data_IF_081745088374
#
_entry.id   IF_081745088374
#
_cell.length_a   1.000
_cell.length_b   1.000
_cell.length_c   1.000
_cell.angle_alpha   90.00
_cell.angle_beta   90.00
_cell.angle_gamma   90.00
#
_symmetry.space_group_name_H-M   'P 1'
#
loop_
_entity.id
_entity.type
_entity.pdbx_description
1 polymer ?
#
# COMPACT_ATOMS: atom_id res chain seq x y z
N UNK A 1 9.65 2.91 -4.01
CA UNK A 1 8.57 2.76 -3.06
C UNK A 1 8.18 1.43 -2.76
N UNK A 2 7.88 0.75 -1.69
CA UNK A 2 7.36 -0.21 -1.18
C UNK A 2 6.22 -0.21 -0.47
N UNK A 3 5.29 -1.25 -1.18
CA UNK A 3 4.05 -1.29 -0.03
C UNK A 3 4.39 -2.68 0.57
N UNK A 4 3.94 -2.73 1.83
CA UNK A 4 3.90 -4.08 2.67
C UNK A 4 2.49 -4.69 3.14
N UNK A 5 2.23 -6.08 2.92
CA UNK A 5 1.29 -6.30 3.70
C UNK A 5 1.60 -7.71 4.10
N UNK A 6 1.37 -7.21 5.54
CA UNK A 6 1.77 -8.01 6.96
C UNK A 6 0.22 -9.05 7.12
N UNK A 7 0.45 -10.31 6.85
CA UNK A 7 -0.56 -11.20 6.97
C UNK A 7 -1.79 -11.09 6.28
N UNK A 8 -1.85 -10.37 4.87
CA UNK A 8 -3.56 -10.09 4.36
C UNK A 8 -4.31 -11.16 4.24
N UNK A 9 -5.55 -11.04 4.59
CA UNK A 9 -6.52 -11.93 4.62
C UNK A 9 -7.40 -12.08 2.89
N UNK A 10 -7.90 -10.46 2.75
CA UNK A 10 -8.83 -10.46 1.70
C UNK A 10 -8.22 -10.40 0.08
N UNK A 11 -8.44 -11.49 -0.36
CA UNK A 11 -7.60 -11.51 -1.64
C UNK A 11 -7.84 -9.97 -3.17
N UNK A 12 -9.21 -9.69 -2.66
CA UNK A 12 -9.81 -8.61 -3.55
C UNK A 12 -9.20 -7.24 -3.17
N UNK A 13 -9.08 -7.26 -1.90
CA UNK A 13 -8.23 -5.84 -1.44
C UNK A 13 -6.33 -6.00 -1.91
N UNK A 14 -6.07 -7.06 -1.73
CA UNK A 14 -4.64 -7.54 -2.33
C UNK A 14 -4.16 -7.30 -4.18
N UNK A 15 -5.41 -7.48 -4.49
CA UNK A 15 -5.42 -7.40 -5.85
C UNK A 15 -5.76 -6.30 -6.35
N UNK A 16 -6.51 -5.39 -5.46
CA UNK A 16 -6.45 -4.02 -5.40
C UNK A 16 -5.37 -3.11 -5.61
N UNK A 17 -4.38 -3.46 -4.56
CA UNK A 17 -3.39 -3.29 -4.15
C UNK A 17 -2.39 -3.31 -5.08
N UNK A 18 -2.25 -4.56 -5.77
CA UNK A 18 -0.96 -5.21 -6.75
C UNK A 18 -1.85 -3.99 -7.74
N UNK A 19 -2.43 -3.74 -8.90
CA UNK A 19 -3.19 -2.86 -9.31
C UNK A 19 -2.89 -1.21 -9.19
N UNK A 20 -2.58 -0.68 -8.07
CA UNK A 20 -2.06 0.32 -7.61
C UNK A 20 -0.71 0.37 -7.81
N UNK A 21 -0.06 -0.80 -7.64
CA UNK A 21 1.60 -1.00 -7.69
C UNK A 21 2.01 -1.08 -9.06
N UNK A 22 1.34 -0.98 -10.10
CA UNK A 22 1.25 -1.76 -11.59
C UNK A 22 1.46 -0.43 -11.94
N UNK A 23 0.47 0.85 -11.47
CA UNK A 23 0.41 2.03 -12.23
C UNK A 23 1.46 2.76 -11.53
N UNK A 24 1.69 2.99 -10.46
CA UNK A 24 2.28 3.63 -9.42
C UNK A 24 3.91 3.24 -9.98
N UNK A 25 4.45 1.97 -10.23
CA UNK A 25 5.48 1.50 -10.42
C UNK A 25 6.24 0.90 -8.92
N UNK A 26 5.50 0.93 -8.00
CA UNK A 26 5.71 0.27 -6.41
C UNK A 26 5.81 -0.89 -6.36
N UNK A 27 6.33 -1.36 -5.65
CA UNK A 27 6.50 -3.33 -5.33
C UNK A 27 5.96 -3.03 -4.40
N UNK A 28 5.29 -4.65 -4.44
CA UNK A 28 4.55 -5.32 -3.71
C UNK A 28 5.07 -6.49 -2.50
N UNK A 29 5.62 -6.27 -1.20
CA UNK A 29 5.59 -7.31 -0.41
C UNK A 29 4.75 -8.04 0.01
N UNK A 30 4.83 -9.03 0.41
CA UNK A 30 3.32 -9.96 0.93
C UNK A 30 4.08 -10.82 2.04
N UNK A 31 3.60 -10.69 3.38
CA UNK A 31 4.30 -11.25 4.29
C UNK A 31 3.44 -12.17 4.75
N UNK A 32 4.33 -13.58 4.79
CA UNK A 32 2.88 -14.53 4.91
C UNK A 32 2.54 -14.60 7.08
N UNK A 33 1.56 -15.29 7.17
CA UNK A 33 0.68 -16.05 6.54
C UNK A 33 -0.16 -15.25 5.48
N UNK A 34 -0.52 -15.91 4.73
CA UNK A 34 -2.09 -15.01 3.74
C UNK A 34 -2.64 -15.75 3.82
N UNK A 35 -4.07 -15.32 3.72
CA UNK A 35 -5.50 -15.82 4.20
C UNK A 35 -5.99 -16.34 3.63
N UNK A 36 -5.30 -16.64 1.97
CA UNK A 36 -5.85 -16.88 0.75
C UNK A 36 -4.65 -17.57 -0.19
N UNK A 37 -4.89 -18.16 -1.19
CA UNK A 37 -3.92 -18.82 -1.76
C UNK A 37 -3.96 -17.67 -2.99
N UNK A 38 -2.60 -17.00 -3.71
CA UNK A 38 -2.26 -16.45 -4.89
C UNK A 38 -2.78 -17.00 -6.11
N UNK A 39 -3.14 -18.68 -6.63
CA UNK A 39 -4.04 -18.97 -7.17
C UNK A 39 -5.78 -18.42 -7.48
N UNK A 40 -5.70 -18.02 -6.14
CA UNK A 40 -7.34 -17.59 -6.06
C UNK A 40 -7.84 -16.64 -7.26
N UNK A 41 -9.01 -17.18 -7.46
CA UNK A 41 -10.23 -16.74 -8.31
C UNK A 41 -10.12 -15.12 -8.12
N UNK A 42 -10.18 -14.86 -6.80
CA UNK A 42 -10.99 -13.52 -6.55
C UNK A 42 -9.41 -12.67 -6.87
N UNK A 43 -8.32 -13.11 -6.43
CA UNK A 43 -7.13 -12.01 -6.84
C UNK A 43 -7.25 -11.72 -8.10
N UNK A 44 -7.11 -13.41 -8.99
CA UNK A 44 -7.12 -13.56 -10.35
C UNK A 44 -8.22 -11.98 -10.75
N UNK A 45 -9.19 -12.31 -10.74
CA UNK A 45 -10.38 -11.26 -11.17
C UNK A 45 -10.16 -9.80 -10.49
N UNK A 46 -9.55 -9.74 -9.35
CA UNK A 46 -9.62 -7.64 -8.56
C UNK A 46 -8.27 -7.26 -9.43
N UNK A 47 -7.16 -7.85 -10.04
CA UNK A 47 -6.24 -7.09 -10.65
C UNK A 47 -5.19 -8.16 -11.23
N UNK A 48 -5.20 -9.11 -11.32
CA UNK A 48 -4.43 -10.42 -11.94
C UNK A 48 -3.95 -10.00 -13.97
N UNK A 49 -4.69 -8.74 -14.42
CA UNK A 49 -4.51 -8.18 -15.73
C UNK A 49 -3.31 -7.21 -15.62
N UNK A 50 -3.04 -6.72 -14.35
CA UNK A 50 -2.01 -6.20 -13.83
C UNK A 50 -0.80 -6.58 -13.59
N UNK A 51 -1.33 -8.17 -12.57
CA UNK A 51 0.06 -8.94 -11.85
C UNK A 51 1.47 -9.11 -12.60
N UNK A 52 1.24 -9.57 -13.93
CA UNK A 52 2.35 -9.40 -14.56
C UNK A 52 3.20 -8.09 -14.73
N UNK A 53 2.82 -6.72 -14.42
CA UNK A 53 3.41 -5.52 -14.32
C UNK A 53 4.42 -5.06 -13.07
N UNK A 54 3.31 -5.79 -11.79
CA UNK A 54 4.14 -5.73 -10.51
C UNK A 54 5.09 -6.62 -10.12
N UNK A 55 6.21 -6.13 -10.03
CA UNK A 55 7.27 -6.59 -8.80
C UNK A 55 6.93 -7.40 -7.69
N UNK A 56 6.34 -8.36 -7.14
CA UNK A 56 5.77 -9.23 -6.25
C UNK A 56 6.88 -9.24 -5.29
N UNK A 57 7.19 -9.72 -3.99
CA UNK A 57 8.02 -10.24 -3.13
C UNK A 57 7.16 -10.90 -2.10
N UNK A 58 7.71 -12.31 -1.81
CA UNK A 58 7.30 -12.81 -0.83
C UNK A 58 8.33 -13.27 0.55
N UNK A 59 7.72 -12.70 2.09
CA UNK A 59 8.84 -12.97 2.63
C UNK A 59 7.99 -13.92 3.38
N UNK A 60 8.58 -15.15 4.37
CA UNK A 60 8.04 -15.79 5.52
C UNK A 60 7.67 -15.66 6.99
N UNK A 61 8.27 -14.00 7.26
CA UNK A 61 7.52 -13.24 8.33
C UNK A 61 8.26 -11.63 7.83
N UNK A 62 7.75 -10.88 9.04
CA UNK A 62 8.07 -9.67 8.84
C UNK A 62 9.54 -9.27 9.27
N UNK A 63 10.03 -10.18 10.15
CA UNK A 63 11.37 -10.07 10.61
C UNK A 63 12.57 -10.29 9.18
N UNK A 64 12.11 -11.21 8.91
CA UNK A 64 13.04 -11.60 7.95
C UNK A 64 12.89 -10.52 6.62
N UNK A 65 12.06 -9.90 5.93
CA UNK A 65 11.63 -8.58 5.06
C UNK A 65 12.60 -7.39 5.94
N UNK A 66 12.42 -7.28 7.27
CA UNK A 66 13.01 -6.17 8.09
C UNK A 66 14.40 -6.65 8.15
N UNK A 67 14.95 -7.81 8.31
CA UNK A 67 16.87 -7.63 8.37
C UNK A 67 16.86 -7.94 6.67
N UNK A 68 16.13 -8.03 6.04
CA UNK A 68 16.97 -7.80 4.79
C UNK A 68 17.11 -6.22 4.05
N UNK A 69 15.96 -5.17 4.50
CA UNK A 69 15.66 -3.75 4.12
C UNK A 69 16.26 -3.41 5.20
N UNK A 70 16.85 -3.31 6.45
CA UNK A 70 17.35 -2.63 7.65
C UNK A 70 18.02 -1.65 7.42
N UNK A 71 18.79 -0.66 6.04
CA UNK A 71 19.27 0.42 6.03
C UNK A 71 17.87 1.33 5.52
N UNK A 72 17.15 0.89 5.20
CA UNK A 72 15.23 1.89 4.14
C UNK A 72 14.39 1.72 5.57
N UNK A 73 14.40 2.86 5.75
CA UNK A 73 12.79 3.48 6.49
C UNK A 73 11.42 3.06 6.11
N UNK A 74 11.08 1.97 7.22
CA UNK A 74 9.58 1.63 7.44
C UNK A 74 8.69 2.60 7.82
N UNK A 75 7.44 3.10 7.78
CA UNK A 75 6.50 3.10 7.86
C UNK A 75 5.55 1.99 8.39
N UNK A 76 4.57 2.24 9.51
CA UNK A 76 3.91 1.57 9.62
C UNK A 76 2.66 2.07 9.97
N UNK A 77 1.28 1.82 9.04
CA UNK A 77 -0.09 2.14 9.26
C UNK A 77 -0.88 1.42 10.16
N UNK A 78 -1.69 2.83 11.04
CA UNK A 78 -2.46 2.36 12.37
C UNK A 78 -3.56 3.47 12.87
N UNK A 79 -4.18 3.33 13.14
CA UNK A 79 -5.20 3.91 13.37
C UNK A 79 -4.79 4.34 15.01
N UNK A 80 -3.94 3.55 15.84
CA UNK A 80 -3.33 3.83 17.08
C UNK A 80 -1.96 5.47 16.94
N UNK A 81 -1.66 5.10 15.58
CA UNK A 81 -0.40 6.44 15.62
C UNK A 81 -0.92 7.30 16.09
N UNK A 82 0.25 8.45 16.61
CA UNK A 82 0.10 9.94 17.15
C UNK A 82 0.43 10.80 15.89
N UNK A 83 0.87 10.57 14.72
CA UNK A 83 1.65 10.79 13.60
C UNK A 83 0.66 10.88 12.28
N UNK A 84 0.47 12.48 11.74
CA UNK A 84 -0.26 12.60 10.22
C UNK A 84 0.57 11.41 9.40
N UNK A 85 0.12 10.68 8.58
CA UNK A 85 0.72 10.03 7.13
C UNK A 85 0.76 11.75 6.42
N UNK A 86 0.63 12.70 6.48
CA UNK A 86 0.92 13.88 5.92
C UNK A 86 2.30 15.27 6.83
N UNK A 87 2.78 14.31 8.07
CA UNK A 87 3.71 14.84 8.76
C UNK A 87 5.06 14.45 8.19
N UNK A 88 4.62 13.68 7.52
CA UNK A 88 6.11 12.72 6.98
C UNK A 88 6.82 13.60 5.44
N UNK A 89 7.93 13.18 5.91
CA UNK A 89 8.71 13.39 4.19
C UNK A 89 9.35 11.96 4.15
N UNK A 90 8.92 11.51 3.23
CA UNK A 90 8.98 10.14 2.57
C UNK A 90 10.05 10.53 1.33
N UNK A 91 10.46 9.02 1.41
CA UNK A 91 11.61 8.76 0.70
C UNK A 91 11.33 7.69 -0.80
N UNK A 92 11.97 7.71 -1.73
CA UNK A 92 11.68 6.92 -3.24
C UNK A 92 11.43 5.61 -2.55
N UNK A 93 12.56 5.32 -1.60
CA UNK A 93 12.91 4.01 -1.26
C UNK A 93 12.31 3.38 -0.26
N UNK A 94 11.12 4.29 0.77
CA UNK A 94 10.66 3.61 1.69
C UNK A 94 9.70 3.04 2.16
N UNK A 95 9.37 1.97 3.18
CA UNK A 95 8.47 0.86 2.97
C UNK A 95 7.17 1.29 3.81
N UNK A 96 5.93 1.24 3.21
CA UNK A 96 4.56 2.10 3.85
C UNK A 96 4.26 0.03 4.20
N UNK A 97 4.11 -0.10 5.58
CA UNK A 97 3.46 -1.49 5.99
C UNK A 97 2.03 -1.23 6.64
N UNK A 98 1.28 -1.87 6.01
CA UNK A 98 0.09 -2.50 6.46
C UNK A 98 0.14 -3.75 7.34
N UNK A 99 -1.31 -3.85 8.01
CA UNK A 99 -1.44 -5.13 8.89
C UNK A 99 -2.74 -5.80 8.06
N UNK A 100 -3.42 -7.12 8.58
CA UNK A 100 -4.16 -7.70 7.95
C UNK A 100 -5.75 -6.91 8.53
N UNK A 101 -6.42 -7.20 7.27
CA UNK A 101 -8.13 -6.52 7.85
C UNK A 101 -8.27 -6.74 8.93
N UNK A 102 -8.98 -8.01 9.99
CA UNK A 102 -9.16 -7.97 11.34
C UNK A 102 -8.29 -7.27 11.94
N UNK A 103 -7.34 -7.30 12.42
CA UNK A 103 -6.62 -6.82 12.98
C UNK A 103 -5.64 -5.64 13.29
N UNK A 104 -5.33 -5.32 12.47
CA UNK A 104 -4.25 -4.41 11.61
C UNK A 104 -2.51 -4.96 11.92
N UNK A 105 -1.90 -4.09 12.10
CA UNK A 105 -0.34 -4.16 12.55
C UNK A 105 -0.65 -5.50 14.17
N UNK A 106 0.48 -6.00 14.62
CA UNK A 106 0.26 -6.42 15.97
C UNK A 106 1.50 -5.64 16.78
N UNK A 107 0.20 -5.17 17.91
CA UNK A 107 0.71 -4.30 19.30
C UNK A 107 2.19 -4.05 19.55
N UNK A 108 3.15 -4.69 19.52
CA UNK A 108 4.45 -5.40 20.09
C UNK A 108 5.46 -4.45 18.83
N UNK A 109 5.02 -5.08 17.08
CA UNK A 109 5.59 -4.00 16.50
C UNK A 109 5.31 -2.93 16.41
N UNK A 110 4.15 -2.23 16.47
CA UNK A 110 3.69 -0.97 16.52
C UNK A 110 4.69 -0.06 17.65
N UNK A 111 4.86 -1.06 18.93
CA UNK A 111 5.34 -0.63 20.12
C UNK A 111 7.53 0.05 19.67
N UNK A 112 7.50 -1.40 19.10
CA UNK A 112 8.65 -0.91 18.86
C UNK A 112 9.34 -0.28 17.69
N UNK A 113 8.37 0.39 16.91
CA UNK A 113 8.71 1.45 15.78
C UNK A 113 7.48 2.68 16.23
N UNK A 114 7.13 3.07 17.37
CA UNK A 114 6.30 3.97 17.67
C UNK A 114 6.74 5.34 17.08
N UNK A 115 7.95 5.84 17.00
CA UNK A 115 8.22 6.99 15.74
C UNK A 115 8.19 6.60 14.64
N UNK A 116 7.63 5.65 14.03
CA UNK A 116 7.71 5.74 12.37
C UNK A 116 6.30 5.17 12.18
N UNK A 117 5.25 5.27 13.52
CA UNK A 117 3.78 4.99 12.94
C UNK A 117 2.88 6.64 12.71
N UNK A 118 2.17 5.71 11.83
CA UNK A 118 1.61 6.96 11.29
C UNK A 118 -0.04 6.51 11.09
N UNK A 119 -0.61 7.62 10.51
CA UNK A 119 -2.27 7.28 10.90
C UNK A 119 -3.00 8.15 9.74
N UNK A 120 -4.02 7.71 8.70
CA UNK A 120 -4.99 8.00 8.35
C UNK A 120 -5.89 9.23 9.30
N UNK A 121 -5.97 10.59 9.33
CA UNK A 121 -6.97 11.35 10.29
C UNK A 121 -8.40 10.84 9.60
N UNK A 122 -9.12 10.36 10.58
CA UNK A 122 -10.48 10.32 10.51
C UNK A 122 -11.39 10.52 12.12
N UNK A 123 -12.43 10.29 11.28
CA UNK A 123 -13.90 11.07 12.44
C UNK A 123 -13.74 9.89 13.67
N UNK A 124 -13.54 10.24 15.05
CA UNK A 124 -13.74 9.12 16.52
C UNK A 124 -14.01 8.35 16.27
N UNK A 125 -15.82 8.08 15.35
CA UNK A 125 -17.10 6.92 15.26
C UNK A 125 -16.49 6.18 14.45
N UNK A 126 -15.28 6.04 12.85
CA UNK A 126 -14.52 5.81 12.38
C UNK A 126 -13.46 5.01 12.93
N UNK A 127 -13.85 3.13 12.39
CA UNK A 127 -12.94 2.65 13.34
C UNK A 127 -11.25 2.34 12.12
N UNK A 128 -11.71 2.14 10.92
CA UNK A 128 -10.97 2.48 10.39
C UNK A 128 -11.30 2.27 8.66
N UNK A 129 -10.47 2.65 7.99
CA UNK A 129 -10.74 2.88 6.34
C UNK A 129 -10.16 1.17 5.46
N UNK A 130 -10.97 0.73 4.94
CA UNK A 130 -10.58 -0.40 3.83
C UNK A 130 -9.20 -0.20 3.56
N UNK A 131 -8.67 -1.74 3.61
CA UNK A 131 -6.84 -1.94 2.85
C UNK A 131 -6.34 -1.18 2.12
N UNK A 132 -7.20 -1.81 0.88
CA UNK A 132 -6.53 -1.30 -0.50
C UNK A 132 -7.38 0.60 -0.26
N UNK A 133 -7.57 0.92 -0.14
CA UNK A 133 -8.28 2.71 0.49
C UNK A 133 -7.50 3.21 1.01
N UNK A 134 -6.46 2.29 2.42
CA UNK A 134 -5.24 3.65 3.54
C UNK A 134 -4.28 2.94 2.19
N UNK A 135 -4.00 2.02 1.78
CA UNK A 135 -2.68 2.20 1.45
C UNK A 135 -2.72 3.13 0.10
N UNK A 136 -3.84 3.59 -0.75
CA UNK A 136 -4.06 4.57 -2.05
C UNK A 136 -3.88 5.83 -1.35
N UNK A 137 -4.33 6.26 -0.39
CA UNK A 137 -4.01 7.42 0.14
C UNK A 137 -2.81 7.81 0.65
N UNK A 138 -2.37 6.87 1.53
CA UNK A 138 -0.87 7.03 1.82
C UNK A 138 0.26 6.76 0.69
N UNK A 139 0.01 5.33 0.06
CA UNK A 139 0.62 5.91 -1.08
C UNK A 139 0.78 7.12 -1.98
N UNK A 140 -0.34 7.72 -2.36
CA UNK A 140 -0.66 9.07 -3.23
C UNK A 140 -0.04 10.15 -2.51
N UNK A 141 -0.17 10.09 -1.12
CA UNK A 141 0.42 11.26 -0.38
C UNK A 141 2.05 11.25 -0.29
N UNK A 142 2.30 9.87 -0.31
CA UNK A 142 4.05 9.79 -0.66
C UNK A 142 4.85 10.34 -2.22
N UNK A 143 3.81 9.99 -3.24
CA UNK A 143 3.67 10.60 -4.70
C UNK A 143 3.72 11.70 -4.66
N UNK A 144 2.93 12.25 -4.06
CA UNK A 144 2.91 13.83 -4.40
C UNK A 144 3.65 14.44 -4.03
N UNK A 145 4.68 13.83 -2.66
CA UNK A 145 5.81 15.23 -2.49
C UNK A 145 6.68 14.22 -3.34
N UNK A 146 7.18 13.94 -3.92
CA UNK A 146 7.53 13.70 -5.12
C UNK A 146 7.51 14.49 -6.35
N UNK A 147 6.47 15.23 -6.54
CA UNK A 147 6.17 15.67 -7.81
C UNK A 147 5.11 14.49 -8.80
N UNK A 148 4.82 13.49 -8.40
CA UNK A 148 4.49 11.92 -9.44
C UNK A 148 5.59 12.00 -10.00
N UNK A 149 6.70 11.82 -9.76
CA UNK A 149 7.81 11.62 -11.04
C UNK A 149 7.27 10.04 -11.73
N UNK A 150 7.93 10.02 -13.25
CA UNK A 150 7.30 8.81 -13.84
C UNK A 150 6.18 8.48 -13.91
N UNK A 151 5.23 9.51 -13.59
CA UNK A 151 3.82 9.44 -13.66
C UNK A 151 3.25 10.18 -14.56
N UNK A 152 1.88 9.97 -15.36
CA UNK A 152 1.51 10.24 -16.36
C UNK A 152 0.65 11.40 -15.39
N UNK A 153 1.07 12.76 -15.56
CA UNK A 153 0.31 13.48 -14.81
C UNK A 153 -1.24 14.31 -15.40
N UNK A 154 -0.60 14.74 -16.72
CA UNK A 154 -1.98 15.22 -17.59
C UNK A 154 -2.98 14.25 -18.65
N UNK A 155 -3.89 13.82 -18.85
CA UNK A 155 -4.33 13.87 -20.03
C UNK A 155 -4.42 14.26 -20.89
N UNK A 156 -4.96 13.31 -22.33
CA UNK A 156 -4.90 14.57 -23.37
C UNK A 156 -6.22 15.11 -23.51
N UNK A 157 -6.79 15.49 -22.23
CA UNK A 157 -8.10 15.99 -22.54
C UNK A 157 -9.34 15.10 -22.96
N UNK A 158 -10.91 15.68 -23.11
CA UNK A 158 -11.82 14.77 -23.64
C UNK A 158 -11.84 15.82 -25.13
N UNK A 159 -11.03 15.22 -25.95
CA UNK A 159 -12.19 15.86 -27.43
C UNK A 159 -13.44 15.01 -27.59
N UNK A 160 -14.16 16.02 -27.04
CA UNK A 160 -15.41 16.32 -27.70
C UNK A 160 -15.47 15.70 -29.39
N UNK A 161 -16.70 14.52 -30.22
CA UNK A 161 -16.14 14.08 -31.02
C UNK A 161 -16.88 15.75 -31.81
N UNK A 162 -16.13 16.26 -32.90
CA UNK A 162 -16.82 17.29 -33.50
C UNK A 162 -17.88 16.33 -34.65
N UNK A 163 -19.17 16.58 -34.48
CA UNK A 163 -19.83 16.28 -35.25
C UNK A 163 -20.04 17.22 -36.59
N UNK A 164 -19.26 16.65 -37.48
CA UNK A 164 -19.43 17.13 -39.03
C UNK A 164 -20.87 17.20 -39.27
N UNK A 165 -21.72 18.02 -39.48
CA UNK A 165 -23.18 18.43 -39.55
C UNK A 165 -22.88 18.24 -41.47
#
# INVERSE_FOLDING_TARGET
MHIVLVEPEIPGNTGNIARLCAGTGMELHLVRPLGFSTDDKHLKRAGLDYWHLVRVHYHDSFAALHQQYQEHTFYFCSTKARHSYCDISYKMDDFLVFGKESAGLPEPLLTAHAANTIRIPMREEARSLNLSNAVAVVAFEALRQHQFVDLRIHGNGCHGRSTQI
#
